data_IF_400782618442
#
_entry.id   IF_400782618442
#
_cell.length_a   1.000
_cell.length_b   1.000
_cell.length_c   1.000
_cell.angle_alpha   90.00
_cell.angle_beta   90.00
_cell.angle_gamma   90.00
#
_symmetry.space_group_name_H-M   'P 1'
#
loop_
_entity.id
_entity.type
_entity.pdbx_description
1 polymer ?
#
# COMPACT_ATOMS: atom_id res chain seq x y z
N UNK A 1 14.90 3.93 5.59
CA UNK A 1 14.18 5.17 6.30
C UNK A 1 12.97 5.44 5.98
N UNK A 2 11.75 5.01 6.22
CA UNK A 2 10.48 5.78 6.08
C UNK A 2 10.34 6.82 6.69
N UNK A 3 9.54 8.10 6.63
CA UNK A 3 9.11 8.79 6.86
C UNK A 3 7.88 9.57 7.07
N UNK A 4 7.80 10.13 8.28
CA UNK A 4 5.94 10.32 8.46
C UNK A 4 6.68 11.85 9.04
N UNK A 5 5.87 12.81 8.63
CA UNK A 5 5.63 14.37 8.99
C UNK A 5 4.77 14.28 9.88
N UNK A 6 4.47 14.21 10.83
CA UNK A 6 3.60 14.40 11.95
C UNK A 6 2.99 16.13 11.98
N UNK A 7 1.93 16.31 12.16
CA UNK A 7 1.32 17.41 12.78
C UNK A 7 0.81 17.50 14.12
N UNK A 8 0.02 16.87 14.72
CA UNK A 8 -0.86 17.12 15.95
C UNK A 8 -0.73 15.54 16.50
N UNK A 9 -0.72 15.23 17.74
CA UNK A 9 -0.90 13.88 18.37
C UNK A 9 -1.28 14.41 20.11
N UNK A 10 -2.54 13.65 20.15
CA UNK A 10 -3.58 12.56 21.04
C UNK A 10 -3.04 11.84 21.97
N UNK A 11 -3.09 11.86 23.14
CA UNK A 11 -2.88 10.58 24.19
C UNK A 11 -4.26 10.02 24.68
N UNK A 12 -4.02 9.07 24.54
CA UNK A 12 -4.70 7.93 24.90
C UNK A 12 -4.23 7.19 26.69
N UNK A 13 -5.31 6.89 26.78
CA UNK A 13 -5.33 6.18 28.48
C UNK A 13 -5.84 4.96 28.45
N UNK A 14 -4.93 3.54 28.87
CA UNK A 14 -5.40 2.53 29.03
C UNK A 14 -6.75 2.27 29.84
N UNK A 15 -7.76 1.77 29.32
CA UNK A 15 -9.50 1.56 29.96
C UNK A 15 -9.11 0.20 30.53
N UNK A 16 -9.07 -0.71 29.58
CA UNK A 16 -9.34 -2.70 29.24
C UNK A 16 -8.43 -3.17 28.42
N UNK A 17 -8.05 -3.88 28.70
CA UNK A 17 -7.35 -5.35 27.57
C UNK A 17 -6.18 -4.33 26.52
N UNK A 18 -6.91 -3.99 25.52
CA UNK A 18 -6.29 -3.75 24.34
C UNK A 18 -7.21 -2.32 24.24
N UNK A 19 -8.04 -1.52 24.62
CA UNK A 19 -8.70 -0.26 24.72
C UNK A 19 -8.16 0.58 25.91
N UNK A 20 -8.00 2.38 24.99
CA UNK A 20 -7.68 3.08 25.05
C UNK A 20 -8.24 4.11 25.16
N UNK A 21 -8.85 4.93 25.91
CA UNK A 21 -10.10 6.39 26.00
C UNK A 21 -9.08 7.58 26.02
N UNK A 22 -9.87 8.48 25.42
CA UNK A 22 -9.10 9.87 24.86
C UNK A 22 -8.84 10.03 26.33
N UNK A 23 -7.63 10.78 26.27
CA UNK A 23 -6.87 11.18 27.34
C UNK A 23 -7.09 13.33 27.56
N UNK A 24 -5.79 13.09 26.32
CA UNK A 24 -6.21 14.48 26.15
C UNK A 24 -5.40 14.81 24.43
N UNK A 25 -5.35 15.99 24.06
CA UNK A 25 -4.74 16.66 22.78
C UNK A 25 -3.42 17.69 23.53
N UNK A 26 -2.23 16.80 22.89
CA UNK A 26 -0.91 17.31 23.46
C UNK A 26 0.07 18.18 21.97
N UNK A 27 -0.34 19.40 22.70
CA UNK A 27 0.81 20.01 21.00
C UNK A 27 1.89 20.11 20.93
N UNK A 28 2.88 19.77 19.87
CA UNK A 28 3.98 19.87 19.54
C UNK A 28 4.59 20.22 18.09
N UNK A 29 5.04 21.68 18.04
CA UNK A 29 5.34 21.59 16.39
C UNK A 29 5.50 20.29 15.69
N UNK A 30 5.28 20.57 14.06
CA UNK A 30 5.41 19.73 13.02
C UNK A 30 6.98 19.20 13.01
N UNK A 31 6.79 17.43 12.92
CA UNK A 31 7.94 17.24 13.01
C UNK A 31 7.91 15.95 12.21
N UNK A 32 9.08 15.32 11.88
CA UNK A 32 9.32 14.38 11.10
C UNK A 32 10.18 12.59 11.43
N UNK A 33 9.16 11.79 11.99
CA UNK A 33 9.36 10.34 12.39
C UNK A 33 10.20 9.80 11.13
N UNK A 34 11.10 8.94 11.74
CA UNK A 34 12.08 8.24 11.22
C UNK A 34 12.41 6.60 11.88
N UNK A 35 11.72 6.13 10.74
CA UNK A 35 12.26 4.23 11.27
C UNK A 35 13.11 3.89 11.99
N UNK A 36 14.25 4.69 12.15
CA UNK A 36 15.88 4.50 11.53
C UNK A 36 16.27 3.13 11.04
N UNK A 37 15.24 2.53 10.51
CA UNK A 37 15.98 1.28 9.41
C UNK A 37 16.16 1.77 8.36
N UNK A 38 17.03 0.95 8.03
CA UNK A 38 17.82 0.58 6.56
C UNK A 38 16.38 -0.28 5.22
N UNK A 39 15.57 -0.31 5.70
CA UNK A 39 13.81 -0.67 4.76
C UNK A 39 13.22 0.93 5.02
N UNK A 40 12.14 1.11 4.07
CA UNK A 40 11.76 2.09 3.93
C UNK A 40 10.02 1.76 4.39
N UNK A 41 10.37 1.21 5.42
CA UNK A 41 8.62 0.58 6.08
C UNK A 41 8.39 0.95 7.57
N UNK A 42 7.71 1.44 7.94
CA UNK A 42 7.97 1.30 9.77
C UNK A 42 7.06 -0.28 9.92
N UNK A 43 7.35 -1.06 10.23
CA UNK A 43 6.77 -1.94 10.65
C UNK A 43 6.19 -1.96 12.34
N UNK A 44 5.17 -2.59 12.87
CA UNK A 44 4.99 -2.69 14.12
C UNK A 44 5.99 -3.73 14.76
N UNK A 45 6.40 -2.26 16.31
CA UNK A 45 7.58 -2.94 16.59
C UNK A 45 8.65 -1.82 16.52
N UNK A 46 8.79 -1.08 15.43
CA UNK A 46 9.51 0.05 14.88
C UNK A 46 10.03 0.77 16.31
N UNK A 47 11.40 1.33 16.55
CA UNK A 47 11.00 2.64 16.89
C UNK A 47 10.83 3.52 16.06
N UNK A 48 9.94 4.39 16.32
CA UNK A 48 9.74 5.55 15.35
C UNK A 48 10.39 6.79 16.16
N UNK A 49 11.45 7.44 16.14
CA UNK A 49 12.31 8.50 16.77
C UNK A 49 12.26 9.71 16.54
N UNK A 50 11.61 10.49 17.48
CA UNK A 50 11.94 11.70 17.52
C UNK A 50 12.52 12.59 18.54
N UNK A 51 13.41 13.07 18.33
CA UNK A 51 14.37 13.90 19.89
C UNK A 51 14.37 13.24 20.93
N UNK A 52 15.24 12.47 21.12
CA UNK A 52 15.49 11.45 22.08
C UNK A 52 15.05 10.75 22.87
N UNK A 53 13.36 10.35 22.38
CA UNK A 53 12.00 9.88 23.02
C UNK A 53 11.79 9.26 21.65
N UNK A 54 12.05 7.68 21.93
CA UNK A 54 11.90 6.54 21.22
C UNK A 54 9.95 6.26 21.41
N UNK A 55 9.45 6.43 20.38
CA UNK A 55 8.27 5.88 20.20
C UNK A 55 8.05 4.50 19.20
N UNK A 56 7.36 3.46 19.91
CA UNK A 56 7.55 2.10 19.33
C UNK A 56 6.06 2.38 18.36
N UNK A 57 5.87 2.28 16.85
CA UNK A 57 5.39 2.11 15.79
C UNK A 57 4.22 0.79 16.58
N UNK A 58 2.59 0.77 16.45
CA UNK A 58 2.04 -0.48 16.86
C UNK A 58 0.58 -0.62 15.87
N UNK A 59 0.92 0.66 14.84
CA UNK A 59 0.19 -0.09 13.79
C UNK A 59 -0.97 1.67 13.18
N UNK A 60 -1.37 1.65 12.37
CA UNK A 60 -2.17 3.04 11.97
C UNK A 60 -3.99 2.96 11.86
N UNK A 61 -4.75 3.59 12.04
CA UNK A 61 -6.33 3.91 11.96
C UNK A 61 -6.40 5.08 10.91
N UNK A 62 -7.78 4.31 10.49
CA UNK A 62 -8.70 5.17 9.76
C UNK A 62 -9.42 6.00 10.06
N UNK A 63 -9.48 7.48 10.27
CA UNK A 63 -10.12 8.51 10.81
C UNK A 63 -11.19 9.52 9.84
N UNK A 64 -12.83 10.10 10.26
CA UNK A 64 -13.06 10.16 9.12
C UNK A 64 -12.83 12.21 8.84
N UNK A 65 -12.81 12.46 7.56
CA UNK A 65 -12.38 14.09 7.92
C UNK A 65 -13.76 14.92 7.62
N UNK A 66 -14.24 15.84 8.16
CA UNK A 66 -15.18 17.07 8.19
C UNK A 66 -15.37 17.57 6.84
N UNK A 67 -16.56 17.39 6.41
CA UNK A 67 -16.72 17.42 4.64
C UNK A 67 -15.94 16.33 3.77
N UNK A 68 -15.99 15.29 4.20
CA UNK A 68 -15.69 14.27 3.44
C UNK A 68 -14.29 13.62 3.07
N UNK A 69 -14.35 11.85 2.93
CA UNK A 69 -13.07 11.68 3.21
C UNK A 69 -12.24 11.11 4.18
N UNK A 70 -11.15 10.42 4.47
CA UNK A 70 -10.59 9.87 5.56
C UNK A 70 -9.28 10.32 5.62
N UNK A 71 -8.66 10.30 6.96
CA UNK A 71 -6.96 10.33 6.79
C UNK A 71 -6.70 9.16 7.67
N UNK A 72 -5.39 8.64 7.32
CA UNK A 72 -4.74 7.32 8.12
C UNK A 72 -4.09 8.04 9.62
N UNK A 73 -3.71 8.14 10.60
CA UNK A 73 -3.04 8.51 11.46
C UNK A 73 -2.54 7.01 12.25
N UNK A 74 -1.08 7.65 12.64
CA UNK A 74 0.16 6.17 13.35
C UNK A 74 -0.47 6.34 14.67
N UNK A 75 -0.68 4.88 15.20
CA UNK A 75 -0.43 4.87 16.66
C UNK A 75 0.83 4.43 17.11
N UNK A 76 1.17 4.84 18.30
CA UNK A 76 2.52 4.59 18.97
C UNK A 76 2.47 4.70 20.14
N UNK A 77 3.38 3.92 21.05
CA UNK A 77 3.74 4.16 22.63
C UNK A 77 4.80 4.59 22.59
N UNK A 78 5.10 5.62 23.80
CA UNK A 78 6.36 6.46 23.94
C UNK A 78 6.92 5.54 24.98
N UNK A 79 7.95 5.07 24.85
CA UNK A 79 9.07 4.53 25.94
C UNK A 79 9.01 5.07 27.21
N UNK A 80 9.16 6.83 27.34
CA UNK A 80 9.39 7.46 28.21
C UNK A 80 7.88 7.02 29.45
N UNK A 81 6.75 7.24 29.10
CA UNK A 81 5.45 7.43 29.56
C UNK A 81 4.61 5.55 29.94
N UNK A 82 5.20 5.40 30.93
CA UNK A 82 4.96 3.95 31.54
C UNK A 82 3.97 3.26 31.16
N UNK A 83 4.14 2.48 30.38
CA UNK A 83 2.75 1.27 29.43
C UNK A 83 1.58 1.68 29.22
N UNK A 84 1.17 2.68 29.79
CA UNK A 84 -0.35 2.54 29.76
C UNK A 84 -0.76 3.80 29.10
N UNK A 85 0.01 4.26 28.26
CA UNK A 85 -0.59 5.52 26.97
C UNK A 85 -0.17 4.85 25.86
N UNK A 86 -1.00 5.45 24.71
CA UNK A 86 -1.14 5.31 23.39
C UNK A 86 -1.13 6.72 22.94
N UNK A 87 -0.30 6.86 21.73
CA UNK A 87 -0.36 8.04 20.72
C UNK A 87 -1.15 7.76 19.79
N UNK A 88 -2.22 8.79 19.33
CA UNK A 88 -2.13 8.95 18.26
C UNK A 88 -1.49 10.16 17.45
N UNK A 89 -1.30 9.83 16.43
CA UNK A 89 -0.24 11.06 15.53
C UNK A 89 -0.77 11.07 13.82
N UNK A 90 -1.32 12.55 14.12
CA UNK A 90 -1.84 12.88 12.77
C UNK A 90 -0.52 13.41 12.01
N UNK A 91 -1.08 13.23 10.37
CA UNK A 91 -0.33 14.02 9.48
C UNK A 91 0.02 15.28 9.42
N UNK A 92 0.98 16.14 9.06
CA UNK A 92 1.31 17.63 9.28
C UNK A 92 0.32 18.02 7.83
N UNK A 93 0.08 18.83 8.10
CA UNK A 93 -0.99 19.80 7.20
C UNK A 93 -2.13 19.68 7.52
N UNK A 94 -2.63 18.71 8.39
CA UNK A 94 -4.22 18.69 9.14
C UNK A 94 -4.23 19.62 10.10
N UNK A 95 -5.38 20.24 10.19
CA UNK A 95 -6.35 20.58 11.32
C UNK A 95 -6.91 19.55 12.06
N UNK A 96 -6.44 19.51 13.08
CA UNK A 96 -7.72 18.97 14.07
C UNK A 96 -8.80 18.73 14.13
N UNK A 97 -9.02 20.23 14.21
CA UNK A 97 -10.98 20.14 13.94
C UNK A 97 -11.44 19.72 12.97
N UNK A 98 -10.86 19.70 11.96
CA UNK A 98 -11.64 18.51 10.75
C UNK A 98 -11.10 17.44 10.63
N UNK A 99 -11.14 16.37 12.23
CA UNK A 99 -10.87 14.93 12.40
C UNK A 99 -11.77 14.51 13.11
N UNK A 100 -12.41 13.76 12.93
CA UNK A 100 -13.35 13.11 13.94
C UNK A 100 -12.39 11.81 14.56
N UNK A 101 -11.91 12.19 15.83
CA UNK A 101 -11.50 11.71 16.86
C UNK A 101 -12.04 10.52 17.30
N UNK A 102 -11.64 9.31 17.73
CA UNK A 102 -12.47 8.02 18.67
C UNK A 102 -12.40 8.93 19.73
N UNK A 103 -13.06 8.45 20.55
CA UNK A 103 -13.30 8.46 22.22
C UNK A 103 -12.49 7.38 22.47
N UNK A 104 -12.32 6.10 22.11
CA UNK A 104 -11.50 5.13 22.49
C UNK A 104 -10.91 4.27 20.68
N UNK A 105 -9.57 4.02 21.44
CA UNK A 105 -9.15 3.33 20.08
C UNK A 105 -8.89 1.66 20.78
N UNK A 106 -9.09 1.20 20.17
CA UNK A 106 -8.65 -0.76 20.09
C UNK A 106 -7.56 -0.96 19.35
N UNK A 107 -6.10 -1.50 20.49
CA UNK A 107 -5.37 -1.84 19.70
C UNK A 107 -5.31 -3.04 18.36
N UNK A 108 -6.61 -3.92 18.57
CA UNK A 108 -6.94 -5.14 18.13
C UNK A 108 -7.62 -4.29 16.56
N UNK A 109 -7.99 -3.20 16.55
CA UNK A 109 -8.39 -2.42 15.31
C UNK A 109 -7.97 -1.82 14.46
N UNK A 110 -6.07 -1.65 15.36
CA UNK A 110 -5.30 -0.82 14.42
C UNK A 110 -5.13 -1.82 12.73
N UNK A 111 -4.95 -0.96 11.76
CA UNK A 111 -4.29 -1.84 10.51
C UNK A 111 -2.88 -1.44 11.22
N UNK A 112 -2.38 -2.81 11.10
CA UNK A 112 -0.88 -3.32 11.38
C UNK A 112 -0.71 -4.15 9.81
N UNK A 113 -1.67 -4.05 8.57
CA UNK A 113 -1.23 -4.39 7.26
C UNK A 113 -0.27 -4.14 6.76
N UNK A 114 0.32 -4.94 6.57
CA UNK A 114 1.69 -4.16 5.72
C UNK A 114 0.90 -3.70 3.88
N UNK A 115 0.75 -2.82 3.84
CA UNK A 115 0.98 -2.58 2.49
C UNK A 115 -0.42 -2.13 1.87
N UNK A 116 -0.28 -1.64 0.66
CA UNK A 116 -1.76 -1.79 -0.30
C UNK A 116 -1.10 -1.90 -1.47
N UNK A 117 -1.42 -3.18 -2.13
CA UNK A 117 -0.77 -3.56 -3.54
C UNK A 117 -2.01 -3.66 -4.51
N UNK A 118 -1.71 -2.26 -5.17
CA UNK A 118 -3.12 -1.53 -5.89
C UNK A 118 -2.51 -1.47 -6.94
N UNK A 119 -3.41 -1.51 -8.35
CA UNK A 119 -3.15 -0.75 -9.41
C UNK A 119 -4.03 0.78 -9.66
N UNK A 120 -3.35 1.50 -10.45
CA UNK A 120 -4.05 2.71 -10.60
C UNK A 120 -5.37 2.40 -11.43
N UNK A 121 -6.37 3.92 -10.77
CA UNK A 121 -7.42 3.91 -11.76
C UNK A 121 -6.81 4.20 -13.41
N UNK A 122 -8.01 3.59 -14.26
CA UNK A 122 -6.98 3.94 -16.28
C UNK A 122 -6.24 2.06 -16.19
N UNK A 123 -5.98 1.44 -15.44
CA UNK A 123 -4.89 0.79 -15.72
C UNK A 123 -5.91 -0.97 -16.47
N UNK A 124 -5.67 -0.91 -17.77
CA UNK A 124 -6.13 -2.31 -18.33
C UNK A 124 -5.80 -3.57 -17.77
N UNK A 125 -6.72 -4.13 -17.40
CA UNK A 125 -6.62 -6.25 -17.53
C UNK A 125 -7.05 -6.69 -18.45
N UNK A 126 -6.53 -7.13 -18.69
CA UNK A 126 -6.65 -8.54 -19.54
C UNK A 126 -7.71 -9.37 -19.70
N UNK A 127 -9.07 -8.86 -20.29
CA UNK A 127 -10.13 -10.10 -20.53
C UNK A 127 -10.38 -10.98 -21.57
N UNK A 128 -10.86 -11.84 -21.36
CA UNK A 128 -11.63 -13.01 -22.84
C UNK A 128 -12.48 -12.15 -23.79
N UNK A 129 -12.43 -10.80 -23.11
CA UNK A 129 -13.02 -9.75 -24.55
C UNK A 129 -12.42 -8.63 -24.70
N UNK A 130 -11.44 -8.74 -24.26
CA UNK A 130 -10.39 -7.97 -24.62
C UNK A 130 -9.52 -6.79 -23.30
N UNK A 131 -9.07 -5.83 -23.16
CA UNK A 131 -8.91 -4.94 -22.52
C UNK A 131 -9.90 -4.31 -21.88
N UNK A 132 -9.91 -4.19 -20.13
CA UNK A 132 -11.11 -3.56 -19.56
C UNK A 132 -10.37 -2.62 -18.69
N UNK A 133 -10.95 -1.51 -18.22
CA UNK A 133 -9.83 -0.79 -17.25
C UNK A 133 -10.38 -1.29 -15.81
N UNK A 134 -9.05 -1.12 -14.79
CA UNK A 134 -9.42 -1.87 -13.41
C UNK A 134 -10.70 -1.52 -12.95
N UNK A 135 -11.13 0.18 -12.77
CA UNK A 135 -12.31 0.64 -12.37
C UNK A 135 -13.43 0.14 -13.12
N UNK A 136 -13.70 -0.53 -14.29
CA UNK A 136 -14.89 -1.38 -14.70
C UNK A 136 -15.11 -2.77 -14.45
N UNK A 137 -14.28 -3.79 -14.30
CA UNK A 137 -14.18 -4.57 -13.69
C UNK A 137 -15.17 -5.27 -12.83
N UNK A 138 -15.74 -6.09 -12.89
CA UNK A 138 -16.80 -6.79 -12.09
C UNK A 138 -17.00 -8.06 -11.80
N UNK A 139 -16.98 -8.26 -10.47
CA UNK A 139 -17.23 -9.94 -10.32
C UNK A 139 -17.80 -11.09 -11.13
N UNK A 140 -17.09 -11.66 -11.08
CA UNK A 140 -17.69 -12.35 -12.40
C UNK A 140 -16.89 -12.28 -14.04
N UNK A 141 -16.00 -11.65 -13.99
CA UNK A 141 -15.69 -11.21 -15.17
C UNK A 141 -14.15 -12.39 -15.65
N UNK A 142 -14.05 -12.43 -16.47
CA UNK A 142 -12.88 -13.65 -16.95
C UNK A 142 -11.60 -12.11 -17.12
N UNK A 143 -10.32 -12.88 -16.50
CA UNK A 143 -9.34 -11.97 -16.43
C UNK A 143 -8.15 -13.19 -16.79
N UNK A 144 -7.34 -12.72 -18.09
CA UNK A 144 -6.24 -13.56 -18.77
C UNK A 144 -5.08 -13.43 -17.67
N UNK A 145 -4.94 -14.75 -17.60
CA UNK A 145 -3.39 -14.99 -16.72
C UNK A 145 -2.33 -14.84 -17.75
N UNK A 146 -1.20 -14.82 -16.87
CA UNK A 146 0.04 -14.64 -17.55
C UNK A 146 0.27 -16.21 -18.10
N UNK A 147 -0.24 -17.33 -17.76
CA UNK A 147 -0.06 -18.51 -18.48
C UNK A 147 -0.96 -18.76 -19.19
N UNK A 148 -1.84 -18.02 -20.05
CA UNK A 148 -3.08 -17.93 -21.06
C UNK A 148 -4.21 -18.52 -20.72
N UNK A 149 -4.34 -18.74 -19.22
CA UNK A 149 -5.41 -19.15 -18.30
C UNK A 149 -6.68 -18.20 -18.48
N UNK A 150 -7.80 -18.59 -18.20
CA UNK A 150 -8.71 -17.25 -17.64
C UNK A 150 -9.68 -18.01 -16.52
N UNK A 151 -9.20 -16.62 -15.80
CA UNK A 151 -9.49 -16.87 -14.32
C UNK A 151 -10.66 -15.92 -13.65
N UNK A 152 -11.61 -16.41 -13.09
CA UNK A 152 -13.11 -15.43 -12.22
C UNK A 152 -12.35 -14.50 -11.71
N UNK A 153 -12.58 -13.23 -12.01
CA UNK A 153 -12.87 -12.46 -10.78
C UNK A 153 -13.89 -12.31 -9.29
N UNK A 154 -13.12 -13.21 -8.21
CA UNK A 154 -14.02 -12.77 -7.27
C UNK A 154 -14.66 -11.99 -6.70
N UNK A 155 -13.26 -10.82 -6.84
CA UNK A 155 -13.62 -9.80 -5.99
C UNK A 155 -12.77 -8.86 -6.23
N UNK A 156 -13.73 -7.11 -6.38
CA UNK A 156 -12.50 -5.69 -6.64
C UNK A 156 -12.41 -4.92 -5.58
N UNK A 157 -11.44 -4.94 -4.56
CA UNK A 157 -11.24 -3.69 -3.47
C UNK A 157 -10.76 -2.91 -3.95
N UNK A 158 -10.97 -1.41 -3.30
CA UNK A 158 -10.69 -0.49 -3.57
C UNK A 158 -10.52 0.12 -2.45
N UNK A 159 -9.69 1.21 -2.66
CA UNK A 159 -8.84 1.85 -1.26
C UNK A 159 -9.00 3.12 -2.34
N UNK A 160 -9.59 4.15 -1.38
CA UNK A 160 -8.96 5.85 -1.46
C UNK A 160 -8.02 5.84 -0.60
N UNK A 161 -6.68 6.91 -1.70
CA UNK A 161 -5.78 7.09 -1.13
C UNK A 161 -5.65 8.98 -1.22
N UNK A 162 -4.86 9.39 -0.17
CA UNK A 162 -5.00 10.66 0.15
C UNK A 162 -3.24 10.92 0.42
N UNK A 163 -2.70 11.63 -0.60
CA UNK A 163 -1.09 11.21 -0.76
C UNK A 163 -0.51 11.94 0.63
N UNK A 164 -0.79 13.43 0.78
CA UNK A 164 -0.36 14.19 1.58
C UNK A 164 -0.54 13.69 3.31
N UNK A 165 -1.01 12.31 3.49
CA UNK A 165 -1.99 11.42 4.88
C UNK A 165 -0.77 10.26 4.67
N UNK A 166 -0.40 9.75 3.68
CA UNK A 166 0.49 8.32 3.29
C UNK A 166 1.52 8.27 2.98
N UNK A 167 2.37 9.30 3.49
CA UNK A 167 3.89 9.46 3.50
C UNK A 167 4.66 8.64 2.46
N UNK A 168 5.97 8.28 1.98
CA UNK A 168 6.64 7.61 1.07
C UNK A 168 5.69 6.36 0.89
N UNK A 169 4.82 5.99 1.68
CA UNK A 169 4.40 3.96 1.42
C UNK A 169 3.15 4.07 0.71
N UNK A 170 2.26 5.40 0.10
CA UNK A 170 1.00 5.74 -0.89
C UNK A 170 2.06 5.89 -2.24
N UNK A 171 3.47 6.03 -2.11
CA UNK A 171 4.42 6.83 -3.54
C UNK A 171 3.46 5.53 -4.82
N UNK A 172 3.39 6.18 -5.43
CA UNK A 172 2.87 5.37 -6.91
C UNK A 172 4.64 5.16 -7.79
N UNK A 173 4.84 3.73 -8.51
CA UNK A 173 5.68 3.76 -9.65
C UNK A 173 4.79 3.84 -10.85
N UNK A 174 5.58 4.51 -11.85
CA UNK A 174 5.07 4.63 -13.17
C UNK A 174 6.38 3.70 -13.75
N UNK A 175 5.41 2.17 -14.42
CA UNK A 175 6.33 1.66 -15.44
C UNK A 175 5.98 2.03 -16.27
N UNK A 176 6.65 2.81 -17.59
CA UNK A 176 6.56 2.99 -18.90
C UNK A 176 6.61 2.13 -19.58
N UNK A 177 5.51 2.34 -20.98
CA UNK A 177 5.24 2.04 -22.15
C UNK A 177 7.01 1.10 -22.83
N UNK A 178 7.20 -0.34 -22.40
CA UNK A 178 8.37 -1.14 -23.05
C UNK A 178 9.54 -0.73 -22.22
N UNK A 179 9.00 -0.25 -20.96
CA UNK A 179 10.31 -0.24 -19.65
C UNK A 179 10.42 -1.88 -19.01
N UNK A 180 10.07 -2.74 -19.42
CA UNK A 180 10.20 -4.17 -19.36
C UNK A 180 10.22 -5.20 -20.46
N UNK A 181 11.28 -4.38 -21.00
CA UNK A 181 11.88 -5.34 -22.73
C UNK A 181 10.62 -5.49 -23.35
N UNK A 182 10.65 -5.68 -24.26
CA UNK A 182 9.70 -6.83 -25.44
C UNK A 182 8.28 -5.62 -25.72
N UNK A 183 8.61 -4.89 -25.24
CA UNK A 183 7.48 -3.43 -25.74
C UNK A 183 6.59 -3.48 -24.47
N UNK A 184 6.78 -4.25 -23.22
CA UNK A 184 5.88 -4.39 -22.09
C UNK A 184 6.46 -3.21 -21.24
N UNK A 185 5.50 -2.67 -20.56
CA UNK A 185 3.98 -2.77 -20.49
C UNK A 185 3.68 -2.13 -22.09
N UNK A 186 2.67 -2.57 -22.75
CA UNK A 186 1.94 -2.05 -23.86
C UNK A 186 1.60 -0.27 -23.81
N UNK A 187 1.20 0.02 -22.34
CA UNK A 187 0.90 1.18 -22.07
C UNK A 187 1.21 1.58 -20.26
N UNK A 188 1.45 2.84 -20.13
CA UNK A 188 2.03 3.15 -19.03
C UNK A 188 1.58 2.37 -17.96
N UNK A 189 1.50 1.92 -16.94
CA UNK A 189 1.49 1.01 -15.63
C UNK A 189 1.59 2.09 -14.56
N UNK A 190 0.60 2.37 -13.72
CA UNK A 190 1.18 2.62 -12.56
C UNK A 190 0.53 1.88 -11.46
N UNK A 191 0.97 1.53 -10.32
CA UNK A 191 0.74 1.23 -9.42
C UNK A 191 1.25 1.34 -8.24
N UNK A 192 0.97 0.69 -6.86
CA UNK A 192 1.58 0.94 -5.98
C UNK A 192 2.78 1.00 -5.53
N UNK A 193 3.78 1.13 -4.68
CA UNK A 193 5.19 0.71 -4.66
C UNK A 193 5.27 -0.25 -4.41
N UNK A 194 4.74 -1.52 -3.87
CA UNK A 194 4.83 -2.94 -3.09
C UNK A 194 3.88 -3.42 -3.65
N UNK A 195 3.30 -3.07 -5.22
CA UNK A 195 2.49 -4.09 -6.06
C UNK A 195 3.70 -5.24 -6.34
N UNK A 196 3.66 -6.73 -6.78
CA UNK A 196 4.18 -7.46 -7.10
C UNK A 196 4.05 -7.37 -8.75
N UNK A 197 5.10 -7.03 -9.15
CA UNK A 197 5.14 -7.22 -10.82
C UNK A 197 5.86 -8.86 -10.80
N UNK A 198 5.71 -9.52 -11.69
CA UNK A 198 5.86 -11.10 -12.04
C UNK A 198 7.07 -10.65 -13.23
N UNK A 199 8.14 -11.21 -13.09
CA UNK A 199 9.66 -10.99 -14.33
C UNK A 199 9.92 -12.35 -13.57
N UNK A 200 10.59 -13.10 -14.85
CA UNK A 200 11.24 -14.53 -14.93
C UNK A 200 10.97 -15.20 -13.50
N UNK A 201 10.05 -15.01 -13.34
CA UNK A 201 9.98 -15.95 -12.53
C UNK A 201 9.79 -15.39 -10.41
N UNK A 202 9.91 -14.52 -10.89
CA UNK A 202 10.08 -13.70 -9.81
C UNK A 202 8.38 -12.57 -9.10
N UNK A 203 8.03 -12.80 -8.20
CA UNK A 203 7.49 -11.77 -7.73
C UNK A 203 8.16 -10.24 -7.25
N UNK A 204 8.41 -9.16 -8.19
CA UNK A 204 9.25 -7.93 -7.85
C UNK A 204 8.43 -6.60 -7.05
N UNK A 205 8.54 -6.32 -6.50
CA UNK A 205 8.06 -4.91 -5.99
C UNK A 205 7.77 -4.50 -6.67
N UNK A 206 7.00 -3.53 -7.36
CA UNK A 206 8.02 -1.96 -8.30
C UNK A 206 8.45 -1.14 -7.58
N UNK A 207 8.78 -0.76 -6.82
CA UNK A 207 9.64 -0.07 -5.69
C UNK A 207 10.91 -0.42 -6.16
N UNK A 208 11.39 -1.74 -6.38
CA UNK A 208 12.45 -2.54 -6.15
C UNK A 208 13.24 -2.38 -8.02
N UNK A 209 11.89 -2.09 -8.95
CA UNK A 209 12.23 -2.21 -10.30
C UNK A 209 12.71 -0.47 -10.77
N UNK A 210 12.52 0.57 -10.27
CA UNK A 210 12.90 1.92 -10.17
C UNK A 210 14.41 2.41 -10.38
N UNK A 211 14.62 2.65 -11.67
CA UNK A 211 16.19 2.40 -12.17
C UNK A 211 16.26 4.30 -12.82
N UNK A 212 15.43 5.09 -12.95
CA UNK A 212 15.32 6.43 -13.79
C UNK A 212 15.59 6.32 -15.15
N UNK A 213 14.85 4.94 -15.78
CA UNK A 213 15.01 4.69 -16.85
C UNK A 213 13.85 3.81 -17.59
N UNK A 214 12.52 4.99 -17.17
CA UNK A 214 11.41 4.37 -17.55
C UNK A 214 10.49 3.76 -16.61
N UNK A 215 11.35 3.28 -15.33
CA UNK A 215 10.42 2.91 -13.93
C UNK A 215 10.77 4.11 -13.10
N UNK A 216 9.88 5.01 -12.51
CA UNK A 216 10.09 6.12 -11.90
C UNK A 216 8.70 5.97 -11.01
N UNK A 217 9.74 6.48 -10.06
CA UNK A 217 8.55 7.60 -8.83
C UNK A 217 7.65 7.98 -9.24
N UNK A 218 6.01 8.41 -9.34
CA UNK A 218 4.84 9.34 -9.86
C UNK A 218 5.70 10.69 -8.61
N UNK A 219 5.48 11.95 -9.22
CA UNK A 219 5.82 12.70 -7.91
C UNK A 219 4.88 13.08 -7.34
N UNK A 220 4.73 13.21 -6.25
CA UNK A 220 3.90 13.64 -5.31
C UNK A 220 3.12 14.54 -5.69
N UNK A 221 3.92 15.88 -6.47
CA UNK A 221 2.76 16.82 -7.20
C UNK A 221 1.73 16.38 -7.85
N UNK A 222 2.11 15.30 -8.85
CA UNK A 222 1.67 15.04 -10.20
C UNK A 222 0.23 14.10 -9.44
N UNK A 223 0.40 13.55 -8.25
CA UNK A 223 -1.08 12.74 -7.76
C UNK A 223 -2.15 13.58 -7.35
N UNK A 224 -3.31 13.38 -7.53
CA UNK A 224 -4.56 14.06 -7.12
C UNK A 224 -4.60 13.99 -5.94
N UNK A 225 -5.04 15.08 -5.13
CA UNK A 225 -5.14 15.19 -3.37
C UNK A 225 -6.05 14.15 -2.78
N UNK A 226 -6.94 13.36 -4.07
CA UNK A 226 -7.30 12.31 -3.27
C UNK A 226 -7.56 11.08 -4.90
N UNK A 227 -7.49 9.92 -4.64
CA UNK A 227 -7.82 9.17 -6.05
C UNK A 227 -7.50 7.62 -5.37
N UNK A 228 -8.57 7.20 -6.32
CA UNK A 228 -8.95 5.53 -6.05
C UNK A 228 -7.95 4.43 -6.67
N UNK A 229 -7.46 3.30 -5.93
CA UNK A 229 -6.73 2.56 -6.28
C UNK A 229 -7.56 0.83 -6.20
N UNK A 230 -7.10 0.26 -7.23
CA UNK A 230 -7.76 -1.24 -6.92
C UNK A 230 -7.21 -2.36 -6.59
N UNK A 231 -7.73 -3.22 -6.39
CA UNK A 231 -7.29 -4.50 -6.21
C UNK A 231 -8.10 -5.80 -7.30
N UNK A 232 -7.20 -6.56 -7.63
CA UNK A 232 -8.21 -7.41 -8.43
C UNK A 232 -7.77 -8.93 -7.64
N UNK A 233 -9.19 -9.37 -7.06
CA UNK A 233 -8.58 -10.88 -6.35
C UNK A 233 -9.12 -11.74 -7.12
N UNK A 234 -8.71 -12.90 -7.33
CA UNK A 234 -9.45 -14.12 -7.72
C UNK A 234 -9.45 -15.57 -6.80
N UNK A 235 -9.69 -16.92 -7.41
CA UNK A 235 -9.99 -17.75 -6.31
C UNK A 235 -8.39 -18.29 -5.75
N UNK A 236 -7.73 -18.09 -6.57
CA UNK A 236 -6.29 -18.10 -6.15
C UNK A 236 -5.27 -17.06 -5.84
N UNK A 237 -3.87 -17.20 -5.84
CA UNK A 237 -3.36 -16.31 -5.98
C UNK A 237 -2.33 -15.87 -7.57
N UNK A 238 -3.30 -15.60 -8.52
CA UNK A 238 -2.96 -15.84 -9.79
C UNK A 238 -2.57 -14.57 -10.26
N UNK A 239 -1.63 -14.72 -11.31
CA UNK A 239 -0.41 -13.49 -12.54
C UNK A 239 -1.26 -13.36 -13.68
N UNK A 240 -1.90 -12.35 -13.35
CA UNK A 240 -3.11 -11.31 -14.75
C UNK A 240 -1.92 -10.58 -15.21
N UNK A 241 -2.68 -10.19 -16.57
CA UNK A 241 -2.02 -9.36 -17.43
C UNK A 241 -2.79 -7.79 -17.11
N UNK A 242 -2.02 -6.59 -16.93
CA UNK A 242 -1.97 -5.32 -16.40
C UNK A 242 -1.25 -4.42 -17.46
N UNK A 243 -1.97 -3.87 -18.62
CA UNK A 243 -1.27 -3.12 -19.62
C UNK A 243 -0.65 -4.13 -20.40
N UNK A 244 -0.67 -5.59 -20.30
CA UNK A 244 -0.04 -6.34 -21.27
C UNK A 244 1.42 -6.53 -20.25
N UNK A 245 1.33 -6.18 -18.88
CA UNK A 245 2.65 -6.77 -18.07
C UNK A 245 1.79 -7.36 -16.69
N UNK A 246 3.08 -8.66 -16.85
CA UNK A 246 2.37 -9.40 -15.65
C UNK A 246 2.48 -9.05 -14.18
N UNK A 247 1.33 -9.48 -13.48
CA UNK A 247 1.31 -9.05 -12.31
C UNK A 247 0.29 -9.72 -11.18
N UNK A 248 0.76 -9.56 -9.98
CA UNK A 248 -0.06 -10.60 -9.18
C UNK A 248 -1.50 -10.25 -8.63
N UNK A 249 -2.37 -10.84 -8.47
CA UNK A 249 -4.15 -10.97 -8.01
C UNK A 249 -3.74 -10.50 -6.40
N UNK A 250 -4.43 -10.50 -5.83
CA UNK A 250 -5.03 -10.38 -4.18
C UNK A 250 -4.30 -11.68 -3.53
N UNK A 251 -3.52 -11.08 -2.29
CA UNK A 251 -3.09 -12.34 -1.74
C UNK A 251 -3.18 -11.35 0.10
N UNK A 252 -3.32 -12.18 0.64
CA UNK A 252 -3.70 -11.72 2.16
C UNK A 252 -2.91 -11.13 3.03
N UNK A 253 -1.43 -10.50 2.29
CA UNK A 253 -0.77 -9.95 3.17
C UNK A 253 -1.31 -8.18 3.73
N UNK A 254 -2.48 -8.00 3.20
CA UNK A 254 -3.19 -7.13 3.22
C UNK A 254 -4.42 -7.65 3.79
N UNK A 255 -4.71 -7.05 5.09
CA UNK A 255 -6.77 -7.68 5.61
C UNK A 255 -7.23 -6.93 4.49
N UNK A 256 -8.20 -7.78 3.74
CA UNK A 256 -9.42 -7.18 3.43
C UNK A 256 -10.29 -5.74 4.41
N UNK A 257 -9.51 -5.76 5.32
CA UNK A 257 -10.50 -4.32 6.31
C UNK A 257 -9.94 -3.24 5.83
N UNK A 258 -8.79 -3.11 4.96
CA UNK A 258 -7.87 -2.24 4.91
C UNK A 258 -9.02 -1.44 3.39
N UNK A 259 -9.80 -2.42 2.87
CA UNK A 259 -10.17 -1.44 1.77
C UNK A 259 -11.93 -0.83 1.54
N UNK A 260 -11.92 0.11 1.27
CA UNK A 260 -13.31 0.79 1.90
C UNK A 260 -14.40 0.00 1.35
N UNK A 261 -14.48 -0.78 0.45
CA UNK A 261 -15.23 -1.45 0.19
C UNK A 261 -15.17 -3.18 1.07
N UNK A 262 -14.59 -3.21 2.11
CA UNK A 262 -14.57 -4.42 3.16
C UNK A 262 -16.15 -5.28 3.28
N UNK A 263 -17.05 -4.22 3.53
CA UNK A 263 -18.30 -5.20 4.24
C UNK A 263 -18.95 -5.27 2.80
N UNK A 264 -18.62 -4.97 1.84
CA UNK A 264 -19.11 -5.80 0.40
C UNK A 264 -18.19 -7.28 0.32
N UNK A 265 -17.76 -7.08 0.50
CA UNK A 265 -16.93 -8.52 0.69
C UNK A 265 -17.55 -9.57 2.03
N UNK A 266 -17.81 -9.45 3.05
CA UNK A 266 -18.11 -10.00 4.12
C UNK A 266 -20.02 -10.01 3.63
N UNK A 267 -20.32 -8.85 3.12
CA UNK A 267 -22.05 -9.29 3.00
C UNK A 267 -21.88 -10.52 1.96
N UNK A 268 -21.02 -10.91 0.97
CA UNK A 268 -21.15 -11.72 -0.21
C UNK A 268 -20.47 -13.08 0.27
N UNK A 269 -19.18 -12.97 1.44
CA UNK A 269 -19.08 -14.69 1.57
C UNK A 269 -19.03 -14.47 2.92
N UNK A 270 -19.72 -13.89 3.85
CA UNK A 270 -19.85 -14.24 5.24
C UNK A 270 -18.57 -14.53 6.03
N UNK A 271 -17.61 -14.55 5.24
CA UNK A 271 -16.09 -14.72 6.20
C UNK A 271 -15.15 -14.30 5.21
N UNK A 272 -13.87 -14.37 6.27
CA UNK A 272 -12.52 -13.85 5.33
C UNK A 272 -11.73 -15.65 5.09
N UNK A 273 -11.44 -15.37 3.68
CA UNK A 273 -10.73 -16.86 3.58
C UNK A 273 -9.07 -16.63 2.83
N UNK A 274 -8.64 -17.30 3.79
CA UNK A 274 -6.82 -17.10 3.32
C UNK A 274 -6.72 -17.82 1.88
N UNK A 275 -5.72 -16.95 1.43
CA UNK A 275 -5.33 -17.30 -0.04
C UNK A 275 -4.15 -18.10 -0.27
N UNK A 276 -3.45 -19.20 -0.81
CA UNK A 276 -2.26 -19.93 -0.52
C UNK A 276 -1.56 -18.96 -1.74
N UNK A 277 -0.37 -18.64 -1.03
CA UNK A 277 0.73 -17.76 -1.72
C UNK A 277 1.11 -18.47 -2.93
N UNK A 278 1.33 -17.64 -4.52
CA UNK A 278 1.62 -18.72 -5.59
C UNK A 278 3.39 -19.00 -4.92
N UNK A 279 3.60 -20.24 -5.11
CA UNK A 279 5.59 -20.45 -5.01
C UNK A 279 6.88 -19.60 -5.95
N UNK A 280 6.55 -18.48 -5.99
CA UNK A 280 7.56 -18.02 -6.83
C UNK A 280 8.35 -16.54 -5.51
N UNK A 281 9.58 -17.16 -5.83
CA UNK A 281 10.27 -16.08 -4.82
C UNK A 281 10.10 -14.41 -4.70
N UNK A 282 9.58 -13.68 -4.09
CA UNK A 282 9.54 -12.13 -3.65
C UNK A 282 11.11 -11.34 -3.54
N UNK A 283 11.09 -10.52 -4.08
CA UNK A 283 11.71 -9.41 -4.44
C UNK A 283 11.72 -7.92 -3.45
N UNK A 284 11.43 -7.69 -2.80
CA UNK A 284 11.29 -6.92 -2.18
C UNK A 284 12.12 -5.51 -2.10
N UNK A 285 13.41 -5.43 -2.75
CA UNK A 285 14.08 -4.52 -2.51
C UNK A 285 15.07 -4.70 -3.89
N UNK A 286 15.79 -3.06 -4.23
CA UNK A 286 16.11 -3.15 -5.42
C UNK A 286 18.44 -3.97 -5.73
N UNK A 287 18.79 -4.06 -4.38
CA UNK A 287 19.41 -4.82 -4.21
C UNK A 287 19.47 -6.19 -4.27
N UNK A 288 18.42 -7.25 -4.02
CA UNK A 288 17.76 -8.38 -4.07
C UNK A 288 17.48 -8.60 -5.88
N UNK A 289 17.44 -7.43 -6.78
CA UNK A 289 16.67 -8.35 -8.04
C UNK A 289 18.23 -8.46 -8.56
N UNK A 290 18.00 -9.29 -9.14
CA UNK A 290 19.24 -10.35 -10.24
C UNK A 290 19.91 -9.37 -11.11
N UNK A 291 21.15 -9.76 -11.19
CA UNK A 291 21.86 -8.53 -12.24
C UNK A 291 21.37 -8.72 -13.96
N UNK A 292 21.28 -10.00 -14.01
CA UNK A 292 20.52 -10.17 -15.57
C UNK A 292 19.31 -9.58 -15.67
N UNK A 293 18.41 -9.06 -14.41
CA UNK A 293 16.87 -8.38 -15.01
C UNK A 293 17.36 -6.53 -14.79
N UNK A 294 18.83 -6.63 -14.07
CA UNK A 294 18.75 -5.05 -13.74
C UNK A 294 19.64 -4.50 -15.39
N UNK A 295 20.61 -5.52 -15.71
CA UNK A 295 21.01 -5.33 -17.13
C UNK A 295 19.66 -5.00 -18.22
N UNK A 296 18.95 -5.89 -18.18
CA UNK A 296 17.76 -5.74 -18.80
C UNK A 296 17.30 -4.78 -18.67
N UNK A 297 16.66 -4.02 -17.76
CA UNK A 297 16.01 -3.41 -17.49
C UNK A 297 16.97 -1.74 -18.01
N UNK A 298 18.32 -1.36 -17.21
CA UNK A 298 18.60 -0.14 -17.74
C UNK A 298 19.08 0.08 -18.91
N UNK A 299 18.61 -1.09 -20.44
CA UNK A 299 19.61 -1.01 -21.37
C UNK A 299 20.41 -1.22 -22.02
N UNK A 300 21.09 -1.66 -20.98
CA UNK A 300 22.72 -2.45 -21.45
C UNK A 300 22.41 -3.29 -22.10
N UNK A 301 21.32 -4.38 -22.10
CA UNK A 301 21.07 -5.51 -23.12
C UNK A 301 21.24 -5.53 -24.39
N UNK A 302 21.12 -4.12 -24.89
CA UNK A 302 20.79 -3.57 -26.48
C UNK A 302 22.03 -4.03 -27.57
N UNK A 303 23.26 -4.40 -27.08
CA UNK A 303 24.56 -4.33 -27.98
C UNK A 303 25.49 -5.43 -27.81
N UNK A 304 24.70 -6.82 -27.63
CA UNK A 304 25.49 -8.30 -28.58
C UNK A 304 24.20 -8.82 -29.75
N UNK A 305 25.37 -8.81 -31.16
CA UNK A 305 25.20 -9.82 -32.00
C UNK A 305 23.82 -9.57 -32.99
#
# INVERSE_FOLDING_TARGET
MATYDAGSYFSYALNSGTTYDFLEQVSSPPFTYDDTEADNTFEVGDDINSNEVVTTFLGTIILPIAGGGTVEAMVGEFSSVGSNQRVLILPDGLDPLNVTLPASIDLNDLDTSDFVTCFAKGTGIATDLGTRPVEDLRIGNMVTTADGRQVRVKWIGRQTILPRFRGDRARMVCIRQGALAEGLPNADLTVTADHGMVLDGYVVNASALVNGNGIDWVPLSDLPERFTVYHVETEAHDVILANGAASETYIDYVARSSFDNHAEYLALYGAEFAIPEMPLPRISSARQVPEFLRDRLSGQGRNVA
#
